data_IF_604011468894
#
_entry.id   IF_604011468894
#
_cell.length_a   1.000
_cell.length_b   1.000
_cell.length_c   1.000
_cell.angle_alpha   90.00
_cell.angle_beta   90.00
_cell.angle_gamma   90.00
#
_symmetry.space_group_name_H-M   'P 1'
#
loop_
_entity.id
_entity.type
_entity.pdbx_description
1 polymer ?
#
# COMPACT_ATOMS: atom_id res chain seq x y z
N UNK A 1 -7.42 8.54 10.55
CA UNK A 1 -6.67 7.47 11.60
C UNK A 1 -6.99 5.77 10.93
N UNK A 2 -6.58 5.50 9.83
CA UNK A 2 -6.44 4.50 8.91
C UNK A 2 -5.25 3.64 8.40
N UNK A 3 -5.44 2.65 9.06
CA UNK A 3 -4.28 1.57 8.71
C UNK A 3 -4.01 0.79 7.17
N UNK A 4 -3.28 0.57 6.97
CA UNK A 4 -3.38 -0.32 5.37
C UNK A 4 -3.75 -1.82 5.55
N UNK A 5 -3.19 -2.59 6.04
CA UNK A 5 -3.80 -3.39 7.36
C UNK A 5 -5.30 -3.15 7.39
N UNK A 6 -5.42 -1.60 8.23
CA UNK A 6 -6.94 -1.40 8.29
C UNK A 6 -7.80 -0.96 7.47
N UNK A 7 -7.32 -0.12 6.34
CA UNK A 7 -7.86 0.20 4.86
C UNK A 7 -8.58 -0.83 3.43
N UNK A 8 -7.13 -1.75 3.58
CA UNK A 8 -7.31 -2.83 3.07
C UNK A 8 -8.20 -3.73 3.50
N UNK A 9 -8.04 -4.27 4.66
CA UNK A 9 -8.64 -5.32 5.45
C UNK A 9 -7.11 -6.36 5.33
N UNK A 10 -5.97 -6.00 5.42
CA UNK A 10 -4.63 -7.14 4.91
C UNK A 10 -4.13 -7.36 6.08
N UNK A 11 -3.21 -8.68 6.26
CA UNK A 11 -2.74 -9.07 7.16
C UNK A 11 -0.99 -8.42 6.94
N UNK A 12 -0.61 -8.65 8.25
CA UNK A 12 1.01 -7.55 8.09
C UNK A 12 1.60 -8.27 6.84
N UNK A 13 1.83 -9.49 6.48
CA UNK A 13 3.00 -10.09 5.34
C UNK A 13 2.04 -9.09 3.98
N UNK A 14 1.08 -9.45 3.93
CA UNK A 14 0.15 -7.85 2.36
C UNK A 14 0.81 -6.66 2.73
N UNK A 15 0.04 -6.04 3.81
CA UNK A 15 0.71 -4.79 4.29
C UNK A 15 2.67 -4.07 3.30
N UNK A 16 2.82 -5.20 3.96
CA UNK A 16 4.46 -5.42 3.99
C UNK A 16 4.92 -5.26 2.51
N UNK A 17 4.50 -6.10 1.82
CA UNK A 17 4.67 -6.69 0.17
C UNK A 17 3.79 -5.45 -0.44
N UNK A 18 2.87 -4.45 0.28
CA UNK A 18 2.02 -3.14 -0.51
C UNK A 18 3.32 -1.94 -0.28
N UNK A 19 3.60 -1.82 1.05
CA UNK A 19 4.71 -0.88 1.19
C UNK A 19 6.35 -1.02 0.75
N UNK A 20 6.48 -2.63 0.34
CA UNK A 20 7.89 -2.36 -0.12
C UNK A 20 7.53 -2.45 -2.06
N UNK A 21 6.62 -2.57 -2.40
CA UNK A 21 5.98 -2.29 -3.60
C UNK A 21 6.23 -1.10 -3.93
N UNK A 22 5.13 0.15 -3.05
CA UNK A 22 5.38 1.31 -3.32
C UNK A 22 6.84 2.12 -3.10
N UNK A 23 7.57 1.57 -2.53
CA UNK A 23 8.89 1.61 -2.23
C UNK A 23 10.42 1.74 -3.46
N UNK A 24 10.06 0.26 -3.70
CA UNK A 24 10.47 -0.28 -5.13
C UNK A 24 10.19 0.81 -6.19
N UNK A 25 9.44 0.48 -6.65
CA UNK A 25 8.25 1.42 -7.83
C UNK A 25 7.89 2.69 -7.72
N UNK A 26 9.25 3.10 -8.58
CA UNK A 26 9.05 4.61 -8.31
C UNK A 26 7.63 4.89 -9.26
N UNK A 27 7.32 6.63 -8.84
CA UNK A 27 6.66 6.74 -9.58
C UNK A 27 5.30 6.25 -10.43
N UNK A 28 3.80 5.71 -10.11
CA UNK A 28 3.18 5.30 -11.46
C UNK A 28 2.07 4.25 -11.59
N UNK A 29 1.42 4.37 -12.84
CA UNK A 29 0.42 3.06 -12.81
C UNK A 29 0.97 1.62 -12.15
N UNK A 30 2.35 1.26 -12.72
CA UNK A 30 3.23 0.48 -12.16
C UNK A 30 2.91 0.28 -10.98
N UNK A 31 3.03 0.96 -9.67
CA UNK A 31 2.71 0.74 -8.55
C UNK A 31 1.12 0.67 -8.32
N UNK A 32 0.61 0.97 -8.92
CA UNK A 32 -0.84 1.18 -8.57
C UNK A 32 -1.45 -0.56 -9.70
N UNK A 33 -1.08 -1.18 -10.45
CA UNK A 33 -1.29 -2.36 -10.77
C UNK A 33 -0.22 -3.87 -10.02
N UNK A 34 0.22 -3.60 -9.66
CA UNK A 34 1.08 -4.01 -8.23
C UNK A 34 0.44 -4.37 -7.13
N UNK A 35 0.05 -3.22 -6.77
CA UNK A 35 -0.72 -3.29 -5.37
C UNK A 35 -2.46 -3.82 -5.60
N UNK A 36 -3.04 -3.40 -6.76
CA UNK A 36 -4.08 -4.03 -6.87
C UNK A 36 -3.82 -5.49 -7.46
N UNK A 37 -3.03 -6.32 -8.04
CA UNK A 37 -2.79 -7.46 -8.06
C UNK A 37 -2.39 -8.06 -6.68
N UNK A 38 -1.58 -7.47 -5.96
CA UNK A 38 -1.05 -8.09 -4.79
C UNK A 38 -2.60 -8.17 -3.68
N UNK A 39 -3.91 -7.15 -3.83
CA UNK A 39 -4.91 -7.06 -3.07
C UNK A 39 -6.02 -8.18 -4.10
N UNK A 40 -6.19 -8.22 -5.26
CA UNK A 40 -7.14 -9.31 -5.86
C UNK A 40 -6.39 -10.74 -5.40
N UNK A 41 -5.60 -10.70 -5.42
CA UNK A 41 -4.45 -12.42 -4.79
C UNK A 41 -5.25 -12.39 -3.01
N UNK A 42 -5.60 -11.50 -2.65
CA UNK A 42 -6.23 -11.93 -0.84
C UNK A 42 -7.88 -11.65 -1.33
N UNK A 43 -7.99 -11.48 -2.35
CA UNK A 43 -9.86 -11.72 -2.34
C UNK A 43 -10.74 -10.23 -1.85
N UNK A 44 -9.64 -9.06 -2.29
CA UNK A 44 -10.01 -7.71 -1.84
C UNK A 44 -10.54 -7.50 -3.14
N UNK A 45 -11.59 -6.10 -2.68
CA UNK A 45 -11.86 -5.18 -3.93
C UNK A 45 -11.91 -3.87 -3.48
N UNK A 46 -10.94 -3.51 -4.24
CA UNK A 46 -10.03 -2.28 -4.34
C UNK A 46 -10.53 -1.12 -5.63
N UNK A 47 -10.95 -0.25 -5.03
CA UNK A 47 -10.61 0.73 -6.17
C UNK A 47 -9.69 1.35 -6.24
N UNK A 48 -9.07 1.97 -7.44
CA UNK A 48 -8.22 2.96 -7.92
C UNK A 48 -7.55 3.73 -7.30
N UNK A 49 -8.62 4.85 -6.77
CA UNK A 49 -8.74 5.88 -5.85
C UNK A 49 -8.29 5.47 -4.43
N UNK A 50 -8.97 4.43 -3.75
CA UNK A 50 -7.70 3.65 -2.72
C UNK A 50 -6.10 3.28 -2.63
N UNK A 51 -6.00 2.91 -4.15
CA UNK A 51 -4.78 2.73 -4.61
C UNK A 51 -4.11 3.66 -4.65
N UNK A 52 -4.63 4.97 -5.33
CA UNK A 52 -3.72 6.45 -5.04
C UNK A 52 -3.69 6.94 -3.57
N UNK A 53 -4.43 6.75 -3.14
CA UNK A 53 -4.52 7.18 -1.81
C UNK A 53 -3.40 6.37 -1.07
N UNK A 54 -3.26 5.24 -0.96
CA UNK A 54 -2.11 4.48 -0.33
C UNK A 54 -0.90 4.84 -0.72
N UNK A 55 -0.68 4.57 -1.80
CA UNK A 55 0.50 5.27 -2.32
C UNK A 55 0.99 6.51 -2.28
N UNK A 56 0.11 7.70 -2.06
CA UNK A 56 0.16 8.89 -1.37
C UNK A 56 0.79 8.97 0.33
N UNK A 57 0.42 8.08 0.20
CA UNK A 57 0.06 8.11 2.22
C UNK A 57 1.60 7.25 2.84
N UNK A 58 1.86 6.20 1.79
CA UNK A 58 3.00 5.47 2.05
C UNK A 58 4.44 6.24 1.61
N UNK A 59 4.09 6.72 0.31
CA UNK A 59 5.40 7.64 0.27
C UNK A 59 5.61 9.01 1.37
N UNK A 60 4.56 9.52 1.28
CA UNK A 60 4.31 10.54 2.86
C UNK A 60 5.33 9.61 3.91
N UNK A 61 5.06 8.59 4.68
CA UNK A 61 5.95 7.92 5.71
C UNK A 61 7.13 7.59 5.17
N UNK A 62 7.41 7.13 4.26
CA UNK A 62 8.65 6.77 3.04
C UNK A 62 9.38 7.87 3.62
N UNK A 63 9.39 9.19 2.80
CA UNK A 63 9.83 10.47 2.93
C UNK A 63 9.93 10.90 4.24
N UNK A 64 10.05 10.35 5.24
CA UNK A 64 10.02 10.99 6.64
C UNK A 64 10.72 9.63 7.62
N UNK A 65 10.90 8.45 7.10
CA UNK A 65 11.53 7.30 7.46
C UNK A 65 10.71 6.52 8.39
N UNK A 66 9.65 6.78 8.28
CA UNK A 66 8.41 5.90 8.79
C UNK A 66 7.78 4.76 7.94
N UNK A 67 9.03 3.84 7.44
CA UNK A 67 8.62 2.89 6.95
C UNK A 67 7.95 1.19 7.67
N UNK A 68 8.25 1.19 9.15
CA UNK A 68 7.52 0.83 9.90
C UNK A 68 6.06 1.16 10.31
N UNK A 69 5.73 2.34 10.42
CA UNK A 69 4.93 3.48 10.33
C UNK A 69 3.64 3.16 9.12
N UNK A 70 4.34 2.88 7.77
CA UNK A 70 3.54 2.74 6.72
C UNK A 70 3.13 1.84 6.62
N UNK A 71 3.44 0.31 6.89
CA UNK A 71 3.14 -0.95 7.28
C UNK A 71 2.27 -0.85 8.43
N UNK A 72 2.13 -0.22 9.21
CA UNK A 72 1.00 -0.02 10.58
C UNK A 72 0.20 0.55 9.77
N UNK A 73 0.88 1.62 9.07
CA UNK A 73 -0.32 2.76 8.81
C UNK A 73 -0.96 1.77 7.13
#
# INVERSE_FOLDING_TARGET
MFEVMGYFGVDRGWATKIVNAIDAVGWGVAAAGTIAAIISAGGLAVTSAMIDAAIITVKSYLKRNLKAQAIAW
#
